data_IF_192463984231
#
_entry.id   IF_192463984231
#
_cell.length_a   1.000
_cell.length_b   1.000
_cell.length_c   1.000
_cell.angle_alpha   90.00
_cell.angle_beta   90.00
_cell.angle_gamma   90.00
#
_symmetry.space_group_name_H-M   'P 1'
#
loop_
_entity.id
_entity.type
_entity.pdbx_description
1 polymer ?
#
# COMPACT_ATOMS: atom_id res chain seq x y z
N UNK A 1 -1.61 -17.58 38.87
CA UNK A 1 -0.93 -16.64 38.49
C UNK A 1 -0.51 -17.14 37.08
N UNK A 2 0.20 -18.06 36.80
CA UNK A 2 0.06 -18.99 35.56
C UNK A 2 -0.80 -18.63 34.44
N UNK A 3 -2.52 -19.17 34.90
CA UNK A 3 -3.73 -18.79 34.19
C UNK A 3 -3.78 -17.26 33.42
N UNK A 4 -3.26 -16.47 33.64
CA UNK A 4 -3.21 -15.38 33.21
C UNK A 4 -1.49 -14.98 32.34
N UNK A 5 -0.60 -15.79 32.49
CA UNK A 5 0.47 -15.47 31.62
C UNK A 5 0.65 -16.15 30.45
N UNK A 6 0.35 -17.51 30.09
CA UNK A 6 0.24 -18.48 29.31
C UNK A 6 -0.94 -17.48 28.28
N UNK A 7 -2.01 -17.49 28.34
CA UNK A 7 -2.83 -16.54 27.86
C UNK A 7 -1.91 -15.36 26.75
N UNK A 8 -1.47 -14.91 27.81
CA UNK A 8 -0.74 -13.34 27.55
C UNK A 8 0.08 -13.66 26.49
N UNK A 9 1.22 -14.83 26.89
CA UNK A 9 2.09 -14.86 26.34
C UNK A 9 1.91 -15.67 24.26
N UNK A 10 0.74 -16.37 24.62
CA UNK A 10 0.28 -16.67 23.18
C UNK A 10 -0.09 -15.81 22.15
N UNK A 11 -1.25 -15.11 22.69
CA UNK A 11 -1.39 -13.45 22.42
C UNK A 11 -0.32 -12.75 21.83
N UNK A 12 0.75 -12.35 22.60
CA UNK A 12 1.75 -12.12 21.80
C UNK A 12 2.63 -12.74 20.48
N UNK A 13 2.76 -13.68 20.84
CA UNK A 13 3.04 -14.55 19.95
C UNK A 13 1.84 -14.58 18.40
N UNK A 14 0.90 -14.46 18.53
CA UNK A 14 0.07 -13.99 17.35
C UNK A 14 0.39 -12.55 16.97
N UNK A 15 0.58 -11.46 17.42
CA UNK A 15 0.02 -10.34 17.28
C UNK A 15 2.11 -9.95 16.49
N UNK A 16 2.89 -10.83 16.50
CA UNK A 16 4.28 -10.59 16.07
C UNK A 16 4.09 -11.47 14.60
N UNK A 17 3.57 -12.37 14.48
CA UNK A 17 3.33 -13.01 13.04
C UNK A 17 2.30 -12.16 12.48
N UNK A 18 1.20 -11.84 12.87
CA UNK A 18 0.79 -10.66 12.35
C UNK A 18 1.23 -9.17 11.70
N UNK A 19 2.20 -9.25 12.39
CA UNK A 19 3.08 -7.58 11.73
C UNK A 19 3.84 -8.17 11.13
N UNK A 20 4.82 -9.24 10.84
CA UNK A 20 5.81 -10.15 9.57
C UNK A 20 4.90 -10.23 8.92
N UNK A 21 3.92 -10.57 8.74
CA UNK A 21 2.75 -11.20 7.79
C UNK A 21 2.54 -9.81 6.92
N UNK A 22 2.34 -8.72 7.86
CA UNK A 22 1.54 -7.47 7.24
C UNK A 22 2.89 -6.64 6.93
N UNK A 23 4.09 -7.05 7.36
CA UNK A 23 5.10 -5.79 6.93
C UNK A 23 5.92 -6.93 5.45
N UNK A 24 5.78 -8.12 5.33
CA UNK A 24 5.69 -8.69 4.03
C UNK A 24 5.16 -8.39 2.89
N UNK A 25 3.57 -8.23 3.18
CA UNK A 25 2.35 -7.26 1.87
C UNK A 25 2.75 -6.06 2.01
N UNK A 26 3.37 -5.18 2.72
CA UNK A 26 3.75 -3.78 2.80
C UNK A 26 4.45 -4.01 1.63
N UNK A 27 5.94 -5.00 1.76
CA UNK A 27 7.30 -5.22 0.91
C UNK A 27 6.66 -5.86 -0.16
N UNK A 28 5.50 -6.69 -0.83
CA UNK A 28 5.53 -7.22 -1.78
C UNK A 28 4.30 -6.16 -2.62
N UNK A 29 3.58 -4.97 -1.64
CA UNK A 29 3.16 -4.05 -2.30
C UNK A 29 3.98 -2.96 -3.16
N UNK A 30 5.36 -2.55 -2.67
CA UNK A 30 6.35 -1.62 -2.72
C UNK A 30 7.28 -2.44 -4.06
N UNK A 31 7.26 -3.61 -4.42
CA UNK A 31 7.58 -4.40 -5.54
C UNK A 31 6.39 -4.16 -6.67
N UNK A 32 5.54 -4.65 -6.23
CA UNK A 32 3.65 -4.25 -7.25
C UNK A 32 4.10 -3.23 -8.03
N UNK A 33 4.19 -1.81 -6.96
CA UNK A 33 4.22 -0.61 -7.74
C UNK A 33 5.41 -0.51 -8.64
N UNK A 34 6.47 -0.86 -8.06
CA UNK A 34 7.73 -0.48 -9.19
C UNK A 34 8.28 -1.01 -9.95
N UNK A 35 7.59 -2.58 -10.14
CA UNK A 35 7.48 -3.88 -11.49
C UNK A 35 6.47 -3.57 -12.13
N UNK A 36 5.38 -3.58 -11.50
CA UNK A 36 3.96 -3.81 -12.65
C UNK A 36 3.64 -2.37 -13.02
N UNK A 37 3.41 -1.40 -12.07
CA UNK A 37 2.74 -0.15 -12.41
C UNK A 37 3.72 0.97 -12.96
N UNK A 38 4.67 1.47 -12.41
CA UNK A 38 5.66 2.18 -12.53
C UNK A 38 7.12 2.09 -13.55
N UNK A 39 7.06 0.93 -14.17
CA UNK A 39 8.43 0.31 -15.02
C UNK A 39 9.25 1.31 -15.21
N UNK A 40 8.86 2.68 -15.65
CA UNK A 40 9.86 3.46 -16.91
C UNK A 40 9.87 4.90 -15.26
N UNK A 41 9.75 4.62 -14.12
CA UNK A 41 10.43 5.01 -13.03
C UNK A 41 10.83 4.73 -12.41
N UNK A 42 12.17 4.93 -12.78
CA UNK A 42 13.27 3.87 -11.74
C UNK A 42 14.04 5.16 -10.63
N UNK A 43 12.88 4.75 -9.94
CA UNK A 43 12.96 5.21 -8.22
C UNK A 43 14.23 5.99 -7.78
N UNK A 44 14.82 4.84 -8.03
CA UNK A 44 16.41 5.00 -7.40
C UNK A 44 17.41 6.43 -7.96
N UNK A 45 16.90 5.83 -9.77
CA UNK A 45 17.45 7.64 -10.22
C UNK A 45 16.82 9.44 -10.17
N UNK A 46 15.61 8.84 -9.88
CA UNK A 46 14.39 9.65 -9.83
C UNK A 46 14.89 10.74 -8.72
N UNK A 47 15.03 9.72 -7.39
CA UNK A 47 15.19 10.52 -6.01
C UNK A 47 16.34 10.98 -5.59
N UNK A 48 17.79 9.73 -6.10
CA UNK A 48 18.78 10.10 -5.72
C UNK A 48 19.61 10.37 -6.46
N UNK A 49 19.45 10.75 -8.26
CA UNK A 49 20.16 11.45 -9.21
C UNK A 49 19.85 12.96 -9.65
N UNK A 50 18.50 12.41 -9.76
CA UNK A 50 17.95 13.88 -10.38
C UNK A 50 16.87 14.75 -9.24
N UNK A 51 17.05 14.12 -8.26
CA UNK A 51 16.12 14.54 -7.19
C UNK A 51 15.13 15.55 -7.45
N UNK A 52 14.12 14.83 -7.52
CA UNK A 52 12.71 15.19 -8.24
C UNK A 52 11.41 15.01 -6.90
N UNK A 53 11.24 16.25 -6.26
CA UNK A 53 9.99 15.87 -5.20
C UNK A 53 9.09 15.72 -5.77
N UNK A 54 8.44 15.58 -7.17
CA UNK A 54 7.33 14.88 -7.37
C UNK A 54 6.82 13.36 -7.32
N UNK A 55 8.25 12.58 -7.57
CA UNK A 55 8.13 11.37 -7.79
C UNK A 55 7.90 11.03 -6.25
N UNK A 56 9.05 11.62 -5.21
CA UNK A 56 8.92 11.64 -3.30
C UNK A 56 7.34 11.43 -3.12
N UNK A 57 6.47 12.74 -3.63
CA UNK A 57 4.75 12.95 -3.05
C UNK A 57 4.46 11.71 -3.44
N UNK A 58 4.47 10.79 -4.86
CA UNK A 58 3.68 10.28 -5.37
C UNK A 58 3.86 8.81 -4.32
N UNK A 59 4.75 8.81 -4.40
CA UNK A 59 6.03 7.29 -3.80
C UNK A 59 4.86 6.97 -1.99
N UNK A 60 5.18 8.94 -1.66
CA UNK A 60 4.69 8.66 0.27
C UNK A 60 3.02 8.31 -0.17
N UNK A 61 2.67 9.19 -1.11
CA UNK A 61 0.98 8.58 -0.90
C UNK A 61 0.89 7.28 -1.49
N UNK A 62 1.16 6.78 -1.97
CA UNK A 62 1.06 5.36 -2.30
C UNK A 62 1.24 4.41 -1.29
N UNK A 63 2.83 4.51 -0.10
CA UNK A 63 2.76 3.66 1.00
C UNK A 63 2.15 4.13 1.63
N UNK A 64 1.50 5.46 2.56
CA UNK A 64 0.39 5.92 2.89
C UNK A 64 -0.98 5.35 2.56
N UNK A 65 -1.37 5.27 1.44
CA UNK A 65 -1.97 4.32 0.91
C UNK A 65 -2.21 2.77 1.82
N UNK A 66 -1.01 2.05 1.30
CA UNK A 66 -0.96 0.86 1.83
C UNK A 66 -1.51 0.34 2.84
N UNK A 67 -0.52 1.66 3.82
CA UNK A 67 -0.31 1.57 5.48
C UNK A 67 -2.27 1.49 5.96
N UNK A 68 -2.96 2.80 4.96
CA UNK A 68 -4.56 2.65 5.21
C UNK A 68 -5.05 1.33 5.41
N UNK A 69 -4.92 0.68 4.33
CA UNK A 69 -5.35 -0.34 3.87
C UNK A 69 -5.17 -1.47 4.41
N UNK A 70 -3.63 -1.68 4.61
CA UNK A 70 -3.36 -2.97 5.83
C UNK A 70 -4.25 -2.57 7.18
N UNK A 71 -4.34 -1.46 7.81
CA UNK A 71 -4.01 -0.91 9.07
C UNK A 71 -6.22 -1.64 8.94
N UNK A 72 -6.80 -1.64 8.48
CA UNK A 72 -8.11 -1.93 8.34
C UNK A 72 -8.18 -3.66 8.50
N UNK A 73 -7.73 -4.25 8.02
CA UNK A 73 -7.21 -5.76 8.33
C UNK A 73 -6.55 -6.19 9.40
N UNK A 74 -5.49 -5.36 10.35
CA UNK A 74 -4.72 -5.80 10.88
C UNK A 74 -5.96 -5.56 12.81
N UNK A 75 -5.96 -6.82 13.26
CA UNK A 75 -6.63 -6.51 14.49
C UNK A 75 -7.54 -7.48 14.40
N UNK A 76 -8.22 -7.73 13.38
CA UNK A 76 -9.19 -8.69 13.17
C UNK A 76 -9.09 -9.53 14.28
N UNK A 77 -10.05 -10.03 14.95
CA UNK A 77 -10.71 -11.43 15.82
C UNK A 77 -10.28 -12.60 15.34
N UNK A 78 -9.75 -13.87 15.50
CA UNK A 78 -9.95 -14.52 14.74
C UNK A 78 -9.67 -16.03 15.92
N UNK A 79 -10.50 -16.73 15.36
CA UNK A 79 -10.79 -17.76 16.44
C UNK A 79 -9.07 -18.50 16.84
N UNK A 80 -8.47 -19.00 15.47
CA UNK A 80 -7.02 -19.57 15.26
C UNK A 80 -6.34 -18.67 14.41
N UNK A 81 -4.36 -18.77 14.92
CA UNK A 81 -3.67 -18.66 13.64
C UNK A 81 -3.43 -17.99 12.65
N UNK A 82 -4.23 -19.72 12.15
CA UNK A 82 -3.76 -19.90 10.89
C UNK A 82 -4.60 -19.33 9.56
N UNK A 83 -6.30 -19.41 10.49
CA UNK A 83 -7.59 -18.26 10.17
C UNK A 83 -7.10 -17.02 9.90
N UNK A 84 -6.53 -16.45 10.75
CA UNK A 84 -5.90 -14.86 11.15
C UNK A 84 -4.96 -14.65 9.97
N UNK A 85 -3.97 -15.59 9.83
CA UNK A 85 -3.08 -15.49 8.70
C UNK A 85 -3.42 -15.02 7.13
N UNK A 86 -4.30 -16.32 6.84
CA UNK A 86 -5.26 -16.24 5.53
C UNK A 86 -5.88 -15.15 5.58
N UNK A 87 -6.40 -14.61 6.26
CA UNK A 87 -7.10 -13.25 5.98
C UNK A 87 -6.65 -12.23 5.96
N UNK A 88 -5.48 -12.08 6.48
CA UNK A 88 -4.88 -10.96 6.52
C UNK A 88 -3.88 -10.72 5.49
N UNK A 89 -3.66 -12.12 4.31
CA UNK A 89 -2.88 -12.33 3.26
C UNK A 89 -3.76 -12.28 1.93
N UNK A 90 -5.34 -13.09 2.14
CA UNK A 90 -6.10 -12.73 1.40
C UNK A 90 -6.67 -11.08 1.01
N UNK A 91 -6.99 -10.50 1.93
CA UNK A 91 -7.84 -8.79 2.47
C UNK A 91 -6.31 -7.93 2.02
N UNK A 92 -5.23 -8.33 2.47
CA UNK A 92 -4.18 -7.51 2.35
C UNK A 92 -3.90 -7.24 0.85
N UNK A 93 -4.06 -8.81 0.01
CA UNK A 93 -3.74 -8.70 -1.16
C UNK A 93 -5.03 -7.83 -1.73
N UNK A 94 -5.73 -8.16 -1.51
CA UNK A 94 -7.25 -7.63 -2.25
C UNK A 94 -6.82 -5.92 -2.39
N UNK A 95 -7.08 -5.38 -1.11
CA UNK A 95 -6.59 -3.91 -1.13
C UNK A 95 -5.26 -3.26 -2.10
N UNK A 96 -4.30 -4.41 -2.13
CA UNK A 96 -3.09 -4.09 -3.26
C UNK A 96 -3.67 -3.76 -4.56
N UNK A 97 -4.24 -5.17 -4.91
CA UNK A 97 -4.60 -5.19 -5.88
C UNK A 97 -5.36 -3.99 -6.58
N UNK A 98 -6.69 -3.94 -5.75
CA UNK A 98 -7.98 -3.24 -5.80
C UNK A 98 -7.25 -1.50 -6.12
N UNK A 99 -6.04 -1.16 -4.96
CA UNK A 99 -5.52 0.11 -5.56
C UNK A 99 -4.87 0.47 -6.47
N UNK A 100 -4.20 -0.99 -7.13
CA UNK A 100 -3.50 -0.75 -8.23
C UNK A 100 -4.31 -1.04 -9.52
N UNK A 101 -5.18 -1.39 -9.46
CA UNK A 101 -6.47 -1.17 -10.18
C UNK A 101 -7.44 -0.08 -10.66
N UNK A 102 -7.34 0.62 -9.43
CA UNK A 102 -7.82 1.98 -9.26
C UNK A 102 -7.54 3.19 -10.06
N UNK A 103 -6.43 2.82 -9.40
CA UNK A 103 -5.12 3.84 -10.08
C UNK A 103 -5.00 3.77 -11.60
N UNK A 104 -4.71 2.63 -12.43
CA UNK A 104 -5.11 2.28 -13.70
C UNK A 104 -5.71 2.40 -14.35
N UNK A 105 -7.26 2.89 -13.77
CA UNK A 105 -8.94 3.08 -14.23
C UNK A 105 -8.62 4.39 -14.16
N UNK A 106 -8.23 5.09 -13.13
CA UNK A 106 -7.94 6.51 -13.35
C UNK A 106 -7.08 6.70 -13.96
N UNK A 107 -6.06 6.51 -14.31
CA UNK A 107 -5.02 7.14 -15.54
C UNK A 107 -5.54 6.71 -16.84
N UNK A 108 -6.48 5.85 -16.76
CA UNK A 108 -6.73 5.29 -18.78
C UNK A 108 -8.07 6.23 -18.66
N UNK A 109 -9.21 6.20 -17.75
CA UNK A 109 -10.16 6.78 -17.59
C UNK A 109 -10.47 8.42 -16.72
N UNK A 110 -10.02 8.40 -16.24
CA UNK A 110 -10.48 10.07 -15.13
C UNK A 110 -9.18 11.30 -16.36
N UNK A 111 -7.30 10.54 -16.33
CA UNK A 111 -6.59 11.67 -16.86
C UNK A 111 -6.15 11.21 -18.30
N UNK A 112 -7.18 11.02 -18.79
CA UNK A 112 -7.26 10.67 -20.53
C UNK A 112 -6.42 11.42 -21.28
N UNK A 113 -6.28 12.64 -20.97
CA UNK A 113 -5.97 13.73 -21.33
C UNK A 113 -4.08 14.19 -21.02
N UNK A 114 -4.23 13.41 -19.73
CA UNK A 114 -3.00 14.19 -19.01
C UNK A 114 -2.15 12.99 -18.40
N UNK A 115 -0.97 13.14 -18.69
CA UNK A 115 0.07 11.69 -18.50
C UNK A 115 0.51 11.90 -17.07
N UNK A 116 0.06 11.92 -16.29
CA UNK A 116 0.46 12.05 -14.94
C UNK A 116 1.89 11.02 -14.37
N UNK A 117 2.20 9.98 -15.00
CA UNK A 117 3.57 9.36 -15.48
C UNK A 117 4.91 10.54 -16.18
N UNK A 118 4.20 11.03 -17.17
CA UNK A 118 5.21 11.74 -17.52
C UNK A 118 5.25 13.09 -17.02
N UNK A 119 4.42 13.56 -16.79
CA UNK A 119 4.08 14.99 -15.99
C UNK A 119 4.76 14.91 -14.62
N UNK A 120 5.03 13.80 -14.05
CA UNK A 120 5.82 13.81 -12.68
C UNK A 120 7.20 13.07 -13.25
N UNK A 121 7.95 12.55 -14.56
CA UNK A 121 8.83 12.34 -14.66
C UNK A 121 9.40 13.58 -15.28
N UNK A 122 9.37 14.11 -16.68
CA UNK A 122 9.70 15.13 -17.06
C UNK A 122 9.49 16.36 -17.03
N UNK A 123 8.48 17.11 -16.80
CA UNK A 123 7.61 18.15 -15.62
C UNK A 123 7.94 18.53 -14.65
N UNK A 124 8.23 17.47 -13.56
CA UNK A 124 8.86 17.58 -12.30
C UNK A 124 7.76 18.37 -11.56
N UNK A 125 6.14 18.24 -11.88
CA UNK A 125 4.98 18.55 -11.67
C UNK A 125 4.63 18.24 -10.45
N UNK A 126 5.02 18.38 -9.03
CA UNK A 126 4.60 18.04 -7.83
C UNK A 126 3.61 18.07 -7.46
N UNK A 127 2.07 18.65 -8.37
CA UNK A 127 0.72 18.83 -8.83
C UNK A 127 -0.01 17.29 -8.81
N UNK A 128 0.69 17.01 -10.04
CA UNK A 128 0.85 15.68 -10.79
C UNK A 128 0.89 14.30 -9.23
N UNK A 129 2.31 14.48 -8.25
CA UNK A 129 2.15 13.72 -8.03
C UNK A 129 1.54 14.14 -6.89
N UNK A 130 0.77 14.79 -6.56
CA UNK A 130 0.18 14.84 -5.47
C UNK A 130 -1.44 14.67 -5.79
N UNK A 131 -1.76 14.95 -6.51
CA UNK A 131 -3.03 14.40 -7.41
C UNK A 131 -3.27 12.60 -7.21
N UNK A 132 -1.68 12.00 -8.12
CA UNK A 132 -1.44 10.87 -7.79
C UNK A 132 -1.38 10.02 -6.52
N UNK A 133 -1.17 10.98 -5.24
CA UNK A 133 -1.01 10.51 -3.88
C UNK A 133 -2.34 10.38 -3.81
N UNK A 134 -2.93 11.25 -3.23
CA UNK A 134 -4.86 11.57 -3.39
C UNK A 134 -5.38 10.14 -3.41
N UNK A 135 -5.00 9.67 -5.21
CA UNK A 135 -5.59 8.70 -5.71
C UNK A 135 -5.53 7.48 -4.92
N UNK A 136 -4.20 7.24 -4.44
CA UNK A 136 -4.11 5.98 -3.81
C UNK A 136 -4.60 6.00 -2.23
N UNK A 137 -4.49 7.21 -1.44
CA UNK A 137 -5.28 7.56 -0.17
C UNK A 137 -6.40 7.08 -0.26
N UNK A 138 -7.68 7.97 -1.14
CA UNK A 138 -8.95 7.64 -1.53
C UNK A 138 -9.37 6.28 -2.05
N UNK A 139 -8.57 5.95 -2.46
CA UNK A 139 -8.80 4.32 -2.97
C UNK A 139 -8.88 3.25 -1.89
N UNK A 140 -7.71 3.43 -0.91
CA UNK A 140 -7.26 2.14 0.00
C UNK A 140 -8.31 2.82 1.21
N UNK A 141 -8.57 3.95 1.18
CA UNK A 141 -9.70 4.60 2.02
C UNK A 141 -11.07 3.77 1.91
N UNK A 142 -11.33 3.63 0.54
CA UNK A 142 -12.56 3.20 0.10
C UNK A 142 -12.62 1.53 0.75
N UNK A 143 -11.89 0.98 -0.40
CA UNK A 143 -11.66 0.05 0.34
C UNK A 143 -11.21 -0.69 1.53
N UNK A 144 -10.79 0.34 2.75
CA UNK A 144 -10.20 -0.30 3.88
C UNK A 144 -11.77 -0.67 4.90
N UNK A 145 -12.77 0.82 4.11
CA UNK A 145 -14.19 0.44 4.58
C UNK A 145 -15.35 -0.79 4.22
N UNK A 146 -14.82 -1.24 3.30
CA UNK A 146 -15.20 -2.46 2.91
C UNK A 146 -15.06 -3.59 3.84
N UNK A 147 -14.22 -3.49 4.36
CA UNK A 147 -13.62 -4.74 5.68
C UNK A 147 -14.35 -4.58 6.82
#
# INVERSE_FOLDING_TARGET
MNDLIIPALTQAGIIIIELLVGFGLFWVGQFAYQKVFRRQMELNLELFVKDNPAVAIALVGYYFGIVIGLGSVLGQSSINWQDKAINLVTYGATVILFMLAGAWVGDKFILRRFNAEREIIQDRNMGAGLIEAFAYISASFLIAWCF
#
